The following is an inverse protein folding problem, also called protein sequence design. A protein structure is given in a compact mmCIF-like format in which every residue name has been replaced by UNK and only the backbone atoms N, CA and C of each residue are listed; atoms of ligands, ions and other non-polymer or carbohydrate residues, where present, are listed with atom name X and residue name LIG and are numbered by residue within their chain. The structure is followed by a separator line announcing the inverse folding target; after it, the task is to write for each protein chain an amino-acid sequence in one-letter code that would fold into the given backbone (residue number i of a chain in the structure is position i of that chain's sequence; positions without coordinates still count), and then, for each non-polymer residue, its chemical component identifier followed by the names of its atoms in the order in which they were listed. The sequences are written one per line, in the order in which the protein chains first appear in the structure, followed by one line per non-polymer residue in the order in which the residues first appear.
data_IF_648008964536
#
_entry.id   IF_648008964536
#
_cell.length_a   1.000
_cell.length_b   1.000
_cell.length_c   1.000
_cell.angle_alpha   90.00
_cell.angle_beta   90.00
_cell.angle_gamma   90.00
#
_symmetry.space_group_name_H-M   'P 1'
#
loop_
_entity.id
_entity.type
_entity.pdbx_description
1 polymer ?
#
# COMPACT_ATOMS: atom_id res chain seq x y z
N UNK A 1 19.24 -1.23 -6.55
CA UNK A 1 17.55 -0.99 -6.36
C UNK A 1 17.34 -1.30 -5.25
N UNK A 2 17.42 -0.60 -3.82
CA UNK A 2 16.68 -0.73 -2.48
C UNK A 2 15.45 -0.52 -1.72
N UNK A 3 14.81 -1.31 -0.82
CA UNK A 3 13.70 -0.53 -0.11
C UNK A 3 13.51 0.66 -0.10
N UNK A 4 14.07 1.51 0.22
CA UNK A 4 14.95 2.51 1.13
C UNK A 4 14.56 3.70 -0.23
N UNK A 5 14.75 3.39 -1.07
CA UNK A 5 14.80 4.14 -2.59
C UNK A 5 13.24 3.98 -2.77
N UNK A 6 12.98 2.81 -3.26
CA UNK A 6 11.27 2.70 -3.14
C UNK A 6 10.16 3.10 -2.55
N UNK A 7 10.68 3.24 -0.81
CA UNK A 7 9.70 4.22 -0.18
C UNK A 7 9.84 5.69 -0.37
N UNK A 8 11.48 6.21 -0.49
CA UNK A 8 11.08 7.41 -1.32
C UNK A 8 10.60 7.70 -2.36
N UNK A 9 10.46 7.15 -3.38
CA UNK A 9 9.92 7.19 -4.45
C UNK A 9 8.43 7.37 -4.14
N UNK A 10 7.46 6.68 -3.47
CA UNK A 10 6.06 6.44 -3.37
C UNK A 10 5.88 7.75 -2.36
N UNK A 11 6.77 8.35 -1.67
CA UNK A 11 6.81 9.49 -0.73
C UNK A 11 6.79 10.91 -1.71
N UNK A 12 7.87 10.55 -2.59
CA UNK A 12 7.80 11.83 -3.82
C UNK A 12 6.39 12.14 -4.73
N UNK A 13 6.37 10.62 -5.15
CA UNK A 13 5.24 10.50 -5.72
C UNK A 13 3.76 11.47 -5.20
N UNK A 14 3.53 10.81 -4.05
CA UNK A 14 2.27 10.83 -3.22
C UNK A 14 1.87 12.81 -2.47
N UNK A 15 3.60 13.15 -2.06
CA UNK A 15 3.97 14.87 -1.75
C UNK A 15 3.67 15.92 -3.00
N UNK A 16 4.36 15.00 -4.33
CA UNK A 16 4.56 15.68 -5.69
C UNK A 16 5.68 16.79 -4.91
N UNK A 17 6.57 16.66 -4.45
CA UNK A 17 7.55 17.16 -3.70
C UNK A 17 8.88 16.59 -2.86
N UNK A 18 10.05 16.83 -3.66
CA UNK A 18 11.19 16.20 -2.99
C UNK A 18 10.95 17.10 -1.31
N UNK A 19 11.03 17.98 -1.40
CA UNK A 19 11.36 18.91 0.26
C UNK A 19 10.17 18.35 1.03
N UNK A 20 9.00 17.89 1.28
CA UNK A 20 8.36 17.51 1.68
C UNK A 20 8.21 16.04 1.98
N UNK A 21 8.30 15.58 0.58
CA UNK A 21 8.91 14.20 1.16
C UNK A 21 10.20 13.41 2.07
N UNK A 22 11.56 14.76 1.89
CA UNK A 22 12.03 14.72 2.71
C UNK A 22 12.06 14.97 4.25
N UNK A 23 11.04 15.82 4.11
CA UNK A 23 10.29 15.97 5.89
C UNK A 23 9.78 14.80 6.12
N UNK A 24 9.09 14.38 5.56
CA UNK A 24 7.99 13.40 6.44
C UNK A 24 8.96 12.00 5.93
N UNK A 25 9.92 11.77 5.68
CA UNK A 25 10.83 10.80 6.03
C UNK A 25 11.92 10.73 7.29
N UNK A 26 11.67 12.09 7.85
CA UNK A 26 13.16 12.47 8.17
C UNK A 26 14.48 12.06 7.60
N UNK A 27 14.76 12.98 6.25
CA UNK A 27 15.76 12.90 5.77
C UNK A 27 16.07 14.41 5.22
N UNK A 28 17.36 14.53 4.84
CA UNK A 28 17.33 15.61 3.94
C UNK A 28 17.04 15.69 2.50
N UNK A 29 16.69 16.67 2.32
CA UNK A 29 16.53 16.74 0.55
C UNK A 29 17.31 16.35 -0.51
N UNK A 30 19.12 16.43 0.07
CA UNK A 30 19.78 16.32 -1.22
C UNK A 30 19.99 14.71 -0.47
N UNK A 31 19.68 14.19 0.40
CA UNK A 31 19.61 12.31 0.60
C UNK A 31 18.66 11.85 -0.35
N UNK A 32 17.55 12.60 -0.31
CA UNK A 32 16.44 12.03 -1.19
C UNK A 32 16.90 12.65 -2.38
N UNK A 33 17.16 13.01 -2.99
CA UNK A 33 17.47 13.57 -4.74
C UNK A 33 19.08 12.67 -4.79
N UNK A 34 19.73 12.21 -3.87
CA UNK A 34 20.63 11.19 -4.52
C UNK A 34 20.11 9.67 -4.64
N UNK A 35 19.02 9.27 -3.40
CA UNK A 35 18.21 7.98 -3.48
C UNK A 35 17.68 7.73 -4.71
N UNK A 36 16.71 8.79 -5.17
CA UNK A 36 16.16 8.79 -6.60
C UNK A 36 16.99 8.50 -7.71
N UNK A 37 18.06 9.46 -7.72
CA UNK A 37 18.98 9.22 -9.03
C UNK A 37 19.68 8.12 -8.84
N UNK A 38 20.14 7.63 -7.56
CA UNK A 38 20.25 5.94 -7.69
C UNK A 38 19.55 5.16 -8.52
N UNK A 39 17.89 5.22 -7.52
CA UNK A 39 17.15 4.30 -8.60
C UNK A 39 17.19 4.62 -10.29
N UNK A 40 17.26 5.70 -10.78
CA UNK A 40 16.92 6.15 -11.90
C UNK A 40 17.83 5.53 -12.90
N UNK A 41 19.33 6.01 -12.47
CA UNK A 41 20.12 5.39 -12.90
C UNK A 41 20.76 3.81 -13.05
N UNK A 42 19.67 3.14 -11.81
CA UNK A 42 20.07 1.62 -11.98
C UNK A 42 18.96 1.36 -13.49
N UNK A 43 17.98 1.66 -12.98
CA UNK A 43 16.80 1.15 -14.30
C UNK A 43 16.89 1.97 -15.79
N UNK A 44 17.73 2.51 -15.66
CA UNK A 44 18.17 3.52 -17.22
C UNK A 44 17.12 4.77 -17.56
N UNK A 45 16.35 4.56 -16.54
CA UNK A 45 15.59 5.70 -17.19
C UNK A 45 14.88 6.86 -15.84
N UNK A 46 14.14 7.72 -16.49
CA UNK A 46 13.45 9.23 -15.18
C UNK A 46 12.12 8.61 -14.91
N UNK A 47 11.51 8.62 -13.40
CA UNK A 47 10.66 8.64 -12.94
C UNK A 47 10.23 9.52 -12.72
N UNK A 48 10.87 10.62 -12.57
CA UNK A 48 9.90 12.05 -12.17
C UNK A 48 10.33 13.32 -13.33
N UNK A 49 9.14 14.16 -14.05
CA UNK A 49 9.22 15.17 -14.10
C UNK A 49 8.85 16.55 -13.61
N UNK A 50 9.41 17.71 -13.83
CA UNK A 50 8.81 18.70 -13.63
C UNK A 50 8.12 19.80 -14.10
N UNK A 51 6.88 19.54 -13.34
CA UNK A 51 5.19 20.36 -13.98
C UNK A 51 5.48 21.97 -13.54
N UNK A 52 6.63 23.14 -13.60
CA UNK A 52 6.42 24.24 -12.85
C UNK A 52 7.15 23.95 -11.68
N UNK A 53 5.85 24.27 -10.26
CA UNK A 53 6.54 23.87 -8.99
C UNK A 53 6.54 22.49 -8.66
N UNK A 54 5.45 21.93 -9.18
CA UNK A 54 5.28 20.37 -8.81
C UNK A 54 6.19 19.34 -9.79
N UNK A 55 6.54 18.52 -8.71
CA UNK A 55 6.89 17.49 -9.04
C UNK A 55 6.14 16.22 -8.99
N UNK A 56 6.30 15.67 -11.20
CA UNK A 56 5.01 14.54 -11.43
C UNK A 56 5.87 13.51 -11.74
N UNK A 57 4.88 12.35 -12.16
CA UNK A 57 5.64 10.86 -12.70
C UNK A 57 5.32 10.67 -13.71
N UNK A 58 6.84 10.66 -14.58
CA UNK A 58 7.10 10.70 -15.79
C UNK A 58 5.88 9.12 -16.38
N UNK A 59 5.92 8.89 -17.47
CA UNK A 59 4.96 7.72 -17.73
C UNK A 59 5.32 6.19 -17.17
N UNK A 60 7.07 6.08 -17.72
CA UNK A 60 7.68 5.14 -16.77
C UNK A 60 7.59 4.96 -15.11
N UNK A 61 7.27 6.74 -14.46
CA UNK A 61 6.91 6.53 -13.11
C UNK A 61 5.66 6.06 -12.58
N UNK A 62 4.61 6.00 -13.62
CA UNK A 62 3.28 5.79 -13.57
C UNK A 62 3.42 4.32 -13.30
N UNK A 63 4.28 3.84 -14.02
CA UNK A 63 3.99 2.01 -14.38
C UNK A 63 4.93 1.62 -12.87
N UNK A 64 6.11 2.11 -12.89
CA UNK A 64 7.13 1.75 -11.92
C UNK A 64 6.28 1.99 -10.35
N UNK A 65 5.24 2.98 -10.26
CA UNK A 65 4.53 3.59 -9.17
C UNK A 65 3.48 2.07 -8.59
N UNK A 66 2.93 1.57 -9.45
CA UNK A 66 2.18 0.04 -9.13
C UNK A 66 3.28 -1.08 -9.10
N UNK A 67 4.32 -1.30 -9.49
CA UNK A 67 5.20 -2.06 -8.42
C UNK A 67 5.58 -1.66 -6.99
N UNK A 68 6.05 -0.59 -6.96
CA UNK A 68 6.60 -0.15 -6.29
C UNK A 68 5.71 -0.25 -4.71
N UNK A 69 4.26 -0.34 -5.17
CA UNK A 69 2.75 -0.59 -4.13
C UNK A 69 3.30 -2.07 -3.46
N UNK A 70 2.75 -2.64 -4.85
CA UNK A 70 3.23 -4.28 -4.85
C UNK A 70 4.47 -4.59 -3.87
N UNK A 71 6.19 -3.94 -4.43
CA UNK A 71 7.00 -4.55 -3.28
C UNK A 71 6.84 -4.28 -2.03
N UNK A 72 6.70 -3.01 -1.83
CA UNK A 72 6.40 -2.65 -0.16
C UNK A 72 5.32 -3.40 0.61
N UNK A 73 4.18 -3.84 -0.35
CA UNK A 73 3.13 -4.60 0.03
C UNK A 73 3.88 -6.10 0.72
N UNK A 74 4.48 -6.41 -0.02
CA UNK A 74 4.84 -7.77 -0.40
C UNK A 74 5.95 -7.99 1.05
N UNK A 75 6.72 -6.90 1.06
CA UNK A 75 7.17 -7.04 2.30
C UNK A 75 7.03 -7.26 3.37
N UNK A 76 5.89 -6.04 3.63
CA UNK A 76 5.18 -5.90 5.12
C UNK A 76 4.08 -7.12 5.34
N UNK A 77 3.86 -8.46 4.15
CA UNK A 77 3.11 -9.27 3.97
C UNK A 77 3.87 -10.09 4.82
N UNK A 78 5.27 -10.09 4.31
CA UNK A 78 6.54 -11.75 4.44
C UNK A 78 6.71 -11.14 6.03
N UNK A 79 6.96 -9.87 6.24
CA UNK A 79 7.58 -9.34 7.67
C UNK A 79 6.58 -9.86 8.75
N UNK A 80 4.94 -9.76 8.38
CA UNK A 80 3.94 -9.89 8.93
C UNK A 80 3.86 -11.52 9.30
N UNK A 81 4.09 -12.41 8.42
CA UNK A 81 3.89 -13.89 8.52
C UNK A 81 5.07 -14.51 9.30
N UNK A 82 6.11 -13.99 9.15
CA UNK A 82 7.91 -14.68 9.57
C UNK A 82 7.27 -13.70 11.44
N UNK A 83 6.71 -12.68 11.68
CA UNK A 83 6.94 -12.13 13.26
C UNK A 83 5.49 -12.71 13.25
N UNK A 84 4.63 -13.25 12.80
CA UNK A 84 3.44 -14.21 13.60
C UNK A 84 3.26 -14.95 14.29
N UNK A 85 3.75 -14.90 16.07
CA UNK A 85 3.52 -16.10 16.69
C UNK A 85 1.89 -16.52 16.14
N UNK A 86 1.99 -17.74 16.23
CA UNK A 86 0.56 -18.82 15.70
C UNK A 86 -0.94 -17.76 15.74
N UNK A 87 -1.45 -16.57 16.08
CA UNK A 87 -2.58 -16.25 15.93
C UNK A 87 -2.39 -15.25 14.89
N UNK A 88 -3.25 -15.12 14.17
CA UNK A 88 -3.76 -14.81 12.76
C UNK A 88 -4.34 -13.06 13.31
N UNK A 89 -4.07 -12.02 13.20
CA UNK A 89 -3.93 -11.02 13.75
C UNK A 89 -4.48 -9.71 12.26
N UNK A 90 -5.20 -9.07 12.24
CA UNK A 90 -5.16 -8.25 11.54
C UNK A 90 -6.91 -7.85 10.65
N UNK A 91 -7.01 -6.64 10.13
CA UNK A 91 -8.36 -6.52 9.20
C UNK A 91 -8.86 -6.87 8.02
N UNK A 92 -9.79 -7.89 8.52
CA UNK A 92 -10.47 -7.87 7.42
C UNK A 92 -11.88 -7.19 7.00
N UNK A 93 -11.97 -6.96 5.50
CA UNK A 93 -12.90 -5.90 5.28
C UNK A 93 -14.32 -6.70 4.06
N UNK A 94 -15.60 -7.00 4.54
CA UNK A 94 -16.09 -8.01 3.88
C UNK A 94 -17.09 -7.18 3.02
N UNK A 95 -17.36 -7.21 1.97
CA UNK A 95 -18.33 -6.23 1.20
C UNK A 95 -19.58 -7.41 0.98
N UNK A 96 -21.02 -7.17 1.05
CA UNK A 96 -22.12 -8.01 1.36
C UNK A 96 -23.19 -7.09 0.93
N UNK A 97 -24.38 -8.04 0.78
CA UNK A 97 -25.73 -6.96 0.61
C UNK A 97 -27.00 -7.61 1.89
N UNK A 98 -27.55 -6.44 2.24
CA UNK A 98 -28.34 -6.43 3.17
C UNK A 98 -28.80 -7.23 3.75
N UNK A 99 -29.73 -8.21 3.17
CA UNK A 99 -29.95 -9.96 2.94
C UNK A 99 -29.17 -10.95 3.80
N UNK A 100 -28.06 -11.03 3.23
CA UNK A 100 -26.92 -11.91 3.58
C UNK A 100 -26.69 -11.66 4.69
N UNK A 101 -25.94 -10.11 5.25
CA UNK A 101 -25.82 -9.49 6.34
C UNK A 101 -26.92 -10.18 7.69
N UNK A 102 -28.16 -9.78 7.41
CA UNK A 102 -29.06 -10.22 8.75
C UNK A 102 -29.07 -12.06 8.60
N UNK A 103 -28.86 -12.32 7.75
CA UNK A 103 -30.04 -13.86 7.82
C UNK A 103 -27.63 -14.74 7.97
N UNK A 104 -26.89 -14.82 7.69
CA UNK A 104 -26.02 -16.06 7.70
C UNK A 104 -24.47 -15.09 8.55
N UNK A 105 -24.38 -13.63 8.54
CA UNK A 105 -23.44 -13.06 9.18
C UNK A 105 -23.12 -13.26 10.77
N UNK A 106 -24.28 -12.58 11.33
CA UNK A 106 -24.45 -13.22 12.99
C UNK A 106 -23.54 -14.39 13.12
N UNK A 107 -24.23 -15.63 13.07
CA UNK A 107 -24.01 -16.78 13.28
C UNK A 107 -22.20 -17.24 12.79
N UNK A 108 -21.93 -16.69 11.60
CA UNK A 108 -20.76 -16.71 10.94
C UNK A 108 -19.36 -16.24 11.59
N UNK A 109 -19.76 -14.92 11.96
CA UNK A 109 -19.01 -13.71 12.48
C UNK A 109 -18.57 -14.58 13.90
N UNK A 110 -19.41 -14.75 14.62
CA UNK A 110 -19.57 -15.19 16.69
C UNK A 110 -18.21 -15.94 16.01
N UNK A 111 -18.51 -17.54 15.36
CA UNK A 111 -17.62 -18.13 15.23
C UNK A 111 -16.10 -17.84 14.61
N UNK A 112 -16.26 -16.92 13.41
CA UNK A 112 -15.00 -16.82 13.31
C UNK A 112 -14.28 -15.91 14.48
N UNK A 113 -14.41 -15.04 15.24
CA UNK A 113 -14.07 -14.12 16.30
C UNK A 113 -13.54 -15.31 17.69
N UNK A 114 -14.29 -15.89 17.86
CA UNK A 114 -13.77 -17.15 18.55
C UNK A 114 -12.93 -17.60 18.21
N UNK A 115 -12.56 -17.99 17.15
CA UNK A 115 -11.20 -18.99 16.21
C UNK A 115 -10.18 -18.04 16.12
N UNK A 116 -10.36 -16.69 15.46
CA UNK A 116 -9.68 -15.68 15.41
C UNK A 116 -9.68 -14.25 16.25
N UNK A 117 -9.52 -14.61 17.48
CA UNK A 117 -10.07 -12.97 18.35
C UNK A 117 -9.12 -11.87 17.97
N UNK A 118 -7.76 -12.05 16.95
CA UNK A 118 -7.24 -11.00 17.28
C UNK A 118 -7.27 -10.58 15.74
N UNK A 119 -8.85 -10.71 15.24
CA UNK A 119 -8.83 -10.61 13.79
C UNK A 119 -10.10 -9.63 13.53
N UNK A 120 -10.23 -8.12 13.44
CA UNK A 120 -10.80 -6.95 12.58
C UNK A 120 -11.59 -7.58 11.79
N UNK A 121 -13.16 -7.72 12.02
CA UNK A 121 -13.96 -7.61 11.16
C UNK A 121 -14.55 -6.21 10.67
N UNK A 122 -14.87 -5.65 9.83
CA UNK A 122 -15.41 -4.88 9.34
C UNK A 122 -16.55 -5.15 7.57
N UNK A 123 -17.64 -5.15 8.05
CA UNK A 123 -18.90 -4.75 6.85
C UNK A 123 -19.28 -3.77 6.42
N UNK A 124 -18.97 -3.91 4.94
CA UNK A 124 -19.01 -2.94 3.98
C UNK A 124 -20.38 -3.23 2.94
N UNK A 125 -21.36 -2.18 3.95
CA UNK A 125 -23.07 -3.00 2.52
C UNK A 125 -23.12 -1.90 1.71
N UNK A 126 -22.98 -2.60 0.60
CA UNK A 126 -23.61 -2.04 -1.07
C UNK A 126 -24.18 -2.39 -1.65
N UNK A 127 -25.25 -1.73 -2.23
CA UNK A 127 -25.99 -2.61 -3.04
C UNK A 127 -25.84 -2.95 -4.57
N UNK A 128 -24.35 -2.26 -4.92
CA UNK A 128 -23.70 -2.52 -6.07
C UNK A 128 -22.50 -3.36 -5.78
N UNK A 129 -22.64 -4.36 -5.30
CA UNK A 129 -21.57 -5.70 -5.08
C UNK A 129 -21.61 -6.37 -6.51
N UNK A 130 -20.76 -5.64 -7.94
CA UNK A 130 -20.52 -6.61 -8.54
C UNK A 130 -19.28 -7.68 -8.68
N UNK A 131 -19.85 -8.57 -8.60
CA UNK A 131 -18.72 -9.59 -8.32
C UNK A 131 -17.82 -10.03 -9.61
N UNK A 132 -16.44 -9.48 -9.36
CA UNK A 132 -15.78 -10.15 -11.08
C UNK A 132 -15.20 -11.44 -10.64
N UNK A 133 -15.77 -12.41 -11.37
CA UNK A 133 -15.19 -13.48 -11.80
C UNK A 133 -14.07 -13.65 -12.43
N UNK A 134 -13.07 -13.51 -12.36
CA UNK A 134 -11.60 -13.77 -12.80
C UNK A 134 -11.75 -15.76 -14.09
#
# INVERSE_FOLDING_TARGET
MELREIRTFLQIAQKQSFSKAAEALGYSQAAVTVQIKQLEEELGIHLFDRLGKKTVLTHHGEIFYRYAVTILGTVADAKKAVSASTELSGDLTIGTIESICESIFPDLLKKFHQLYPNVSVSIVLDSRIFFWTA
#
